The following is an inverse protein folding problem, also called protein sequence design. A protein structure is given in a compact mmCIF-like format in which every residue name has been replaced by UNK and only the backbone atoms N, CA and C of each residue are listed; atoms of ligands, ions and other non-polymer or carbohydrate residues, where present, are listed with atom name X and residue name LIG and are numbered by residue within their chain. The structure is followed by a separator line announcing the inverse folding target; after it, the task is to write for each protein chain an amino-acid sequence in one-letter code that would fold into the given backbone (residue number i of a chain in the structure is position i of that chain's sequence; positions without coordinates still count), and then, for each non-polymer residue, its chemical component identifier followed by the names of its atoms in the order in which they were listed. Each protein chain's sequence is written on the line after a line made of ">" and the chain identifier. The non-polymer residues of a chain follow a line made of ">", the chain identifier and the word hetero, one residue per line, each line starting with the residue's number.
data_IF_365607152975
#
_entry.id   IF_365607152975
#
_cell.length_a   1.000
_cell.length_b   1.000
_cell.length_c   1.000
_cell.angle_alpha   90.00
_cell.angle_beta   90.00
_cell.angle_gamma   90.00
#
_symmetry.space_group_name_H-M   'P 1'
#
loop_
_entity.id
_entity.type
_entity.pdbx_description
1 polymer ?
#
# COMPACT_ATOMS: atom_id res chain seq x y z
N UNK A 1 2.53 -32.75 4.31
CA UNK A 1 3.02 -31.60 4.75
C UNK A 1 2.51 -30.66 4.31
N UNK A 2 1.98 -29.53 5.07
CA UNK A 2 1.35 -28.05 4.63
C UNK A 2 2.61 -27.50 5.09
N UNK A 3 3.16 -26.87 3.39
CA UNK A 3 4.44 -26.35 3.47
C UNK A 3 4.16 -24.50 4.01
N UNK A 4 5.06 -24.62 5.32
CA UNK A 4 5.07 -23.14 5.97
C UNK A 4 6.29 -22.30 5.26
N UNK A 5 5.27 -21.38 4.81
CA UNK A 5 6.01 -19.86 4.59
C UNK A 5 6.64 -19.11 5.53
N UNK A 6 7.58 -19.10 5.86
CA UNK A 6 8.18 -17.52 7.13
C UNK A 6 8.28 -16.39 5.25
N UNK A 7 7.70 -15.48 6.23
CA UNK A 7 7.95 -14.23 5.47
C UNK A 7 7.59 -12.63 6.12
N UNK A 8 8.06 -11.84 6.39
CA UNK A 8 7.61 -10.36 6.23
C UNK A 8 6.91 -9.77 4.88
N UNK A 9 5.42 -9.30 5.78
CA UNK A 9 4.89 -8.70 5.42
C UNK A 9 5.30 -7.43 4.69
N UNK A 10 5.38 -7.00 3.13
CA UNK A 10 6.07 -5.89 2.84
C UNK A 10 5.47 -4.56 3.03
N UNK A 11 5.36 -3.57 3.69
CA UNK A 11 5.44 -2.38 3.99
C UNK A 11 6.28 -1.44 2.91
N UNK A 12 6.15 -1.12 2.02
CA UNK A 12 7.17 -0.17 1.29
C UNK A 12 6.91 1.08 1.18
N UNK A 13 7.63 1.49 1.10
CA UNK A 13 7.41 3.43 0.98
C UNK A 13 8.21 3.62 -0.18
N UNK A 14 8.80 3.20 -0.95
CA UNK A 14 9.44 3.26 -2.90
C UNK A 14 9.47 2.29 -3.08
N UNK A 15 9.70 2.50 -4.23
CA UNK A 15 9.73 1.38 -5.29
C UNK A 15 8.50 1.28 -5.97
N UNK A 16 8.05 1.01 -7.52
CA UNK A 16 7.15 0.78 -7.87
C UNK A 16 7.11 -0.63 -8.26
N UNK A 17 5.63 -1.53 -8.18
CA UNK A 17 5.63 -3.19 -8.76
C UNK A 17 6.13 -3.18 -10.18
N UNK A 18 6.70 -3.79 -10.84
CA UNK A 18 7.34 -4.13 -12.01
C UNK A 18 5.82 -4.09 -12.90
N UNK A 19 6.49 -3.76 -14.30
CA UNK A 19 5.43 -4.25 -15.26
C UNK A 19 5.18 -5.94 -15.58
N UNK A 20 3.77 -6.03 -15.96
CA UNK A 20 3.41 -7.60 -16.28
C UNK A 20 4.61 -7.79 -17.67
N UNK A 21 5.65 -8.53 -17.06
CA UNK A 21 6.21 -9.77 -18.55
C UNK A 21 5.49 -10.68 -18.58
N UNK A 22 6.61 -11.52 -19.69
CA UNK A 22 6.33 -12.96 -19.91
C UNK A 22 7.42 -13.53 -19.41
N UNK A 23 7.39 -14.84 -18.73
CA UNK A 23 6.24 -15.21 -17.76
C UNK A 23 6.01 -14.47 -16.53
N UNK A 24 4.56 -14.46 -17.04
CA UNK A 24 3.29 -13.28 -15.88
C UNK A 24 3.49 -14.05 -14.31
N UNK A 25 4.57 -12.81 -13.51
CA UNK A 25 4.65 -13.06 -12.42
C UNK A 25 3.23 -12.21 -11.73
N UNK A 26 2.63 -13.38 -10.82
CA UNK A 26 1.60 -12.75 -9.68
C UNK A 26 2.13 -12.70 -8.19
N UNK A 27 1.02 -12.29 -7.15
CA UNK A 27 1.01 -12.27 -5.92
C UNK A 27 3.02 -11.27 -5.81
N UNK A 28 3.53 -11.34 -4.44
CA UNK A 28 4.32 -10.71 -4.27
C UNK A 28 5.41 -10.94 -4.55
N UNK A 29 5.61 -11.37 -5.79
CA UNK A 29 7.13 -11.84 -6.92
C UNK A 29 6.71 -11.11 -7.90
N UNK A 30 5.62 -10.44 -8.34
CA UNK A 30 4.90 -10.07 -8.84
C UNK A 30 4.21 -8.58 -9.00
N UNK A 31 4.64 -7.90 -7.55
CA UNK A 31 4.38 -7.09 -7.05
C UNK A 31 2.72 -6.39 -6.68
N UNK A 32 1.80 -7.53 -7.03
CA UNK A 32 0.28 -7.65 -7.03
C UNK A 32 -0.32 -7.85 -5.09
N UNK A 33 -0.01 -6.72 -4.52
CA UNK A 33 -0.26 -6.61 -3.52
C UNK A 33 -0.60 -5.25 -3.10
N UNK A 34 -1.29 -5.11 -1.72
CA UNK A 34 -1.20 -3.59 -1.18
C UNK A 34 -0.41 -3.30 -0.13
N UNK A 35 0.69 -1.96 -1.10
CA UNK A 35 1.43 -1.71 -0.17
C UNK A 35 1.39 -1.01 1.14
N UNK A 36 0.12 -0.97 1.84
CA UNK A 36 -0.05 -0.39 2.91
C UNK A 36 -0.39 -1.19 4.24
N UNK A 37 -0.68 -2.27 3.71
CA UNK A 37 -1.48 -3.29 4.48
C UNK A 37 -0.28 -4.86 4.17
N UNK A 38 -0.11 -4.74 3.12
CA UNK A 38 0.70 -6.15 2.59
C UNK A 38 -0.67 -7.69 2.39
N UNK A 39 -2.07 -6.64 2.16
CA UNK A 39 -2.45 -7.80 1.75
C UNK A 39 -2.46 -8.27 0.57
N UNK A 40 -2.59 -9.78 -0.04
CA UNK A 40 -2.72 -9.90 -1.39
C UNK A 40 -3.57 -10.54 -2.26
N UNK A 41 -4.61 -10.71 -1.18
CA UNK A 41 -5.66 -11.72 -1.30
C UNK A 41 -6.84 -11.21 -2.57
N UNK A 42 -6.82 -9.78 -1.87
CA UNK A 42 -7.75 -8.55 -3.41
C UNK A 42 -7.24 -8.52 -4.86
N UNK A 43 -5.72 -8.53 -4.57
CA UNK A 43 -5.26 -8.87 -5.93
C UNK A 43 -5.26 -10.12 -6.82
N UNK A 44 -4.72 -11.00 -5.95
CA UNK A 44 -4.64 -12.65 -6.28
C UNK A 44 -6.54 -12.46 -6.74
N UNK A 45 -7.35 -12.59 -6.38
CA UNK A 45 -8.94 -12.79 -6.58
C UNK A 45 -9.16 -11.66 -8.05
N UNK A 46 -8.41 -10.25 -8.19
CA UNK A 46 -8.91 -9.94 -9.14
C UNK A 46 -7.96 -10.29 -10.41
N UNK A 47 -6.82 -11.02 -10.33
CA UNK A 47 -6.04 -11.27 -11.13
C UNK A 47 -6.18 -12.61 -12.05
N UNK A 48 -7.34 -13.63 -10.52
CA UNK A 48 -8.31 -14.50 -11.62
C UNK A 48 -9.45 -14.23 -12.29
N UNK A 49 -10.01 -13.20 -11.96
CA UNK A 49 -11.12 -12.61 -12.58
C UNK A 49 -10.79 -12.39 -14.22
N UNK A 50 -10.03 -11.46 -14.31
CA UNK A 50 -9.24 -11.26 -15.08
C UNK A 50 -8.19 -12.42 -16.21
N UNK A 51 -8.14 -13.03 -15.71
CA UNK A 51 -7.46 -13.87 -16.53
C UNK A 51 -8.58 -15.06 -17.05
N UNK A 52 -9.31 -15.19 -15.94
CA UNK A 52 -11.03 -16.14 -16.55
C UNK A 52 -11.45 -15.63 -17.97
N UNK A 53 -11.44 -14.09 -17.31
CA UNK A 53 -12.29 -13.55 -18.65
C UNK A 53 -11.88 -13.14 -20.17
N UNK A 54 -10.36 -12.83 -20.04
CA UNK A 54 -9.65 -12.53 -20.92
C UNK A 54 -8.43 -13.63 -21.32
N UNK A 55 -8.86 -15.21 -21.00
CA UNK A 55 -7.57 -16.36 -21.03
C UNK A 55 -6.90 -16.31 -22.21
N UNK A 56 -7.64 -16.89 -23.39
CA UNK A 56 -7.43 -16.24 -24.78
C UNK A 56 -6.76 -15.00 -25.13
N UNK A 57 -6.46 -13.90 -24.70
CA UNK A 57 -5.69 -12.97 -24.98
C UNK A 57 -5.64 -11.67 -23.95
N UNK A 58 -4.83 -12.17 -22.60
CA UNK A 58 -4.88 -11.04 -21.47
C UNK A 58 -4.50 -9.58 -21.36
N UNK A 59 -3.28 -9.45 -22.66
CA UNK A 59 -2.33 -8.86 -22.38
C UNK A 59 -3.16 -7.25 -22.46
N UNK A 60 -3.63 -6.78 -23.05
CA UNK A 60 -4.66 -5.20 -23.14
C UNK A 60 -4.82 -5.44 -21.48
N UNK A 61 -6.18 -6.20 -21.28
CA UNK A 61 -6.73 -6.21 -19.63
C UNK A 61 -5.72 -6.03 -18.90
N UNK A 62 -4.78 -6.59 -18.84
CA UNK A 62 -3.42 -6.92 -17.95
C UNK A 62 -2.46 -5.83 -17.74
N UNK A 63 -2.42 -5.09 -18.93
CA UNK A 63 -1.61 -3.64 -18.79
C UNK A 63 -2.93 -2.68 -18.57
N UNK A 64 -3.90 -2.83 -18.93
CA UNK A 64 -4.75 -1.64 -18.10
C UNK A 64 -4.83 -1.96 -16.77
N UNK A 65 -4.92 -3.34 -16.10
CA UNK A 65 -4.99 -3.26 -14.66
C UNK A 65 -4.02 -3.22 -14.19
N UNK A 66 -3.01 -3.17 -14.70
CA UNK A 66 -1.42 -3.24 -13.94
C UNK A 66 -1.57 -1.59 -14.07
N UNK A 67 -1.76 -0.55 -15.17
CA UNK A 67 -2.01 1.03 -14.34
C UNK A 67 -2.90 1.44 -13.52
N UNK A 68 -4.14 0.69 -13.76
CA UNK A 68 -4.85 1.30 -12.13
C UNK A 68 -3.74 0.52 -11.16
N UNK A 69 -3.46 -0.48 -11.05
CA UNK A 69 -2.93 -1.06 -9.52
C UNK A 69 -1.63 -0.52 -9.37
N UNK A 70 -0.52 0.18 -10.34
CA UNK A 70 0.27 1.20 -10.25
C UNK A 70 -0.24 2.44 -9.49
N UNK A 71 -1.06 2.70 -10.07
CA UNK A 71 -1.99 4.56 -9.31
C UNK A 71 -2.13 3.98 -7.86
N UNK A 72 -2.87 2.89 -7.50
CA UNK A 72 -3.22 2.93 -6.28
C UNK A 72 -2.25 2.15 -5.57
N UNK A 73 -0.98 1.69 -6.15
CA UNK A 73 0.56 0.78 -5.26
C UNK A 73 1.03 2.62 -4.81
N UNK A 74 1.24 3.36 -5.82
CA UNK A 74 1.56 4.94 -5.66
C UNK A 74 0.78 5.44 -4.44
N UNK A 75 -0.63 5.64 -3.74
CA UNK A 75 -1.24 5.87 -2.83
C UNK A 75 -0.71 5.12 -1.75
N UNK A 76 -0.44 3.53 -1.14
CA UNK A 76 0.45 3.49 -0.25
C UNK A 76 1.50 3.84 -0.21
N UNK A 77 2.48 3.78 -0.74
CA UNK A 77 3.78 3.83 -1.28
C UNK A 77 3.79 5.21 -0.09
N UNK A 78 3.29 6.41 -0.33
CA UNK A 78 2.84 7.79 -0.23
C UNK A 78 2.28 7.27 1.51
N UNK A 79 1.14 6.67 1.92
CA UNK A 79 0.83 6.63 3.13
C UNK A 79 2.13 5.99 3.95
N UNK A 80 2.53 4.89 3.40
CA UNK A 80 3.85 4.36 4.70
C UNK A 80 4.96 5.55 4.75
N UNK A 81 4.95 6.34 3.49
CA UNK A 81 5.94 7.34 3.69
C UNK A 81 5.90 8.23 4.47
N UNK A 82 4.29 8.44 5.16
CA UNK A 82 4.04 9.19 5.68
C UNK A 82 3.72 8.82 7.03
N UNK A 83 3.43 7.46 7.64
CA UNK A 83 3.49 6.59 8.69
C UNK A 83 4.80 6.47 8.99
N UNK A 84 6.11 6.54 8.58
CA UNK A 84 7.54 5.94 8.81
C UNK A 84 8.29 7.44 9.21
N UNK A 85 7.57 8.51 8.13
CA UNK A 85 9.07 9.83 8.14
C UNK A 85 8.24 10.72 8.71
N UNK A 86 6.48 10.74 8.29
CA UNK A 86 5.72 11.84 8.96
C UNK A 86 5.32 12.29 10.20
N UNK A 87 5.18 10.83 11.51
CA UNK A 87 4.84 10.98 12.88
C UNK A 87 5.74 10.00 13.62
N UNK A 88 6.00 11.29 14.95
CA UNK A 88 6.68 10.94 15.51
C UNK A 88 6.18 8.73 15.93
N UNK A 89 7.65 8.22 16.33
CA UNK A 89 7.39 7.00 16.65
C UNK A 89 5.88 6.63 17.22
N UNK A 90 6.07 7.16 18.93
CA UNK A 90 4.80 7.30 19.74
C UNK A 90 3.69 7.74 19.52
N UNK A 91 3.62 8.22 18.55
CA UNK A 91 2.28 9.27 17.73
C UNK A 91 1.71 8.21 16.82
N UNK A 92 2.33 7.70 16.11
CA UNK A 92 2.29 6.89 14.84
C UNK A 92 0.85 6.38 14.98
N UNK A 93 0.43 6.37 15.96
CA UNK A 93 -0.99 5.58 15.48
C UNK A 93 -1.94 6.15 15.69
N UNK A 94 -2.39 7.33 16.22
CA UNK A 94 -3.30 8.28 15.65
C UNK A 94 -3.54 8.48 14.41
N UNK A 95 -3.09 8.16 13.42
CA UNK A 95 -3.11 8.08 11.52
C UNK A 95 -4.00 6.98 11.17
N UNK A 96 -3.70 5.38 12.08
CA UNK A 96 -4.49 4.50 12.02
C UNK A 96 -5.64 4.58 12.81
N UNK A 97 -6.29 5.55 14.13
CA UNK A 97 -6.72 5.81 14.84
C UNK A 97 -7.86 6.40 13.78
N UNK A 98 -7.33 7.28 12.71
CA UNK A 98 -8.38 8.55 12.25
C UNK A 98 -8.83 7.76 10.90
N UNK A 99 -8.20 6.87 10.27
CA UNK A 99 -8.64 6.10 9.10
C UNK A 99 -9.75 5.10 9.38
N UNK A 100 -9.73 4.08 11.22
CA UNK A 100 -10.63 3.57 11.43
C UNK A 100 -12.04 4.17 11.61
N UNK A 101 -12.03 5.25 11.85
CA UNK A 101 -13.31 6.50 11.58
C UNK A 101 -13.81 6.76 10.54
N UNK A 102 -13.30 6.46 9.39
CA UNK A 102 -14.14 6.76 8.02
C UNK A 102 -14.57 6.33 7.68
N UNK A 103 -16.11 6.27 6.94
CA UNK A 103 -16.95 5.60 6.39
C UNK A 103 -16.58 3.64 6.35
N UNK A 104 -17.22 3.24 6.64
CA UNK A 104 -17.01 1.78 6.46
C UNK A 104 -16.78 1.04 4.65
N UNK A 105 -17.47 1.97 3.66
CA UNK A 105 -17.31 2.09 2.15
C UNK A 105 -15.93 2.37 1.77
N UNK A 106 -15.34 3.53 2.60
CA UNK A 106 -14.45 4.27 2.09
C UNK A 106 -13.21 2.92 2.26
N UNK A 107 -13.09 2.12 3.60
CA UNK A 107 -12.48 1.69 4.27
C UNK A 107 -12.30 0.39 3.17
N UNK A 108 -14.03 -0.27 2.75
CA UNK A 108 -13.17 -1.38 2.29
C UNK A 108 -13.08 -1.59 0.57
N UNK A 109 -13.06 0.17 0.12
CA UNK A 109 -12.76 0.20 -1.19
C UNK A 109 -10.48 0.31 -0.77
N UNK A 110 -10.40 1.07 0.00
CA UNK A 110 -9.37 1.13 0.61
C UNK A 110 -8.35 -0.48 0.71
N UNK A 111 -8.84 -1.10 1.03
CA UNK A 111 -8.38 -2.09 1.37
C UNK A 111 -8.14 -3.26 -0.19
N UNK A 112 -9.07 -3.04 -0.67
CA UNK A 112 -9.37 -3.49 -2.38
C UNK A 112 -8.69 -3.00 -3.13
N UNK A 113 -7.59 -1.86 -2.90
CA UNK A 113 -6.91 -1.39 -4.00
C UNK A 113 -7.75 -0.22 -5.20
N UNK A 114 -8.72 -0.08 -4.99
CA UNK A 114 -9.60 0.74 -5.36
C UNK A 114 -10.27 2.33 -4.42
N UNK A 115 -9.54 2.96 -3.99
CA UNK A 115 -10.18 4.25 -3.46
C UNK A 115 -10.23 4.67 -4.38
N UNK A 116 -10.64 5.61 -4.54
CA UNK A 116 -11.16 7.28 -5.46
C UNK A 116 -10.97 7.97 -4.90
N UNK A 117 -10.70 9.00 -5.85
CA UNK A 117 -9.87 10.60 -5.37
C UNK A 117 -10.49 11.17 -3.97
N UNK A 118 -12.22 11.07 -4.17
CA UNK A 118 -12.86 11.57 -2.48
C UNK A 118 -12.24 10.78 -1.70
N UNK A 119 -11.77 9.57 -1.73
CA UNK A 119 -11.52 8.55 -0.58
C UNK A 119 -9.96 9.05 -0.20
N UNK A 120 -9.53 9.21 -1.28
CA UNK A 120 -7.75 9.93 -1.04
C UNK A 120 -8.12 11.01 -0.42
N UNK A 121 -8.84 12.26 -0.92
CA UNK A 121 -9.44 13.34 -0.28
C UNK A 121 -9.13 13.07 1.46
N UNK A 122 -10.54 12.08 1.56
CA UNK A 122 -10.41 11.93 3.11
C UNK A 122 -9.63 11.40 3.67
N UNK A 123 -8.75 10.85 2.91
CA UNK A 123 -7.64 10.21 3.62
C UNK A 123 -6.98 11.45 4.29
N UNK A 124 -6.10 12.31 2.73
CA UNK A 124 -5.01 12.93 3.58
C UNK A 124 -5.43 14.54 4.26
N UNK A 125 -6.46 14.97 3.52
CA UNK A 125 -7.35 16.43 3.75
C UNK A 125 -7.63 16.74 5.23
N UNK A 126 -7.82 17.47 5.80
CA UNK A 126 -7.71 17.89 7.25
C UNK A 126 -7.40 18.12 7.95
N UNK A 127 -7.70 18.29 9.32
CA UNK A 127 -6.29 18.46 10.08
C UNK A 127 -5.30 17.16 10.57
N UNK A 128 -3.75 17.55 10.24
CA UNK A 128 -2.94 16.65 10.54
C UNK A 128 -2.99 16.18 12.08
N UNK A 129 -3.36 14.66 12.12
CA UNK A 129 -3.42 13.95 13.26
C UNK A 129 -2.14 14.32 13.80
N UNK A 130 -2.04 13.96 15.80
CA UNK A 130 -1.14 14.77 16.54
C UNK A 130 0.00 13.92 15.86
N UNK A 131 1.22 14.14 16.02
CA UNK A 131 2.76 14.17 15.67
C UNK A 131 3.21 14.12 14.40
N UNK A 132 2.44 14.91 13.50
CA UNK A 132 2.70 14.90 12.51
C UNK A 132 3.50 16.36 11.93
N UNK A 133 4.26 15.89 11.24
CA UNK A 133 5.53 17.47 10.73
C UNK A 133 6.75 17.29 11.47
N UNK A 134 7.51 18.69 10.88
CA UNK A 134 8.58 18.55 11.16
C UNK A 134 9.41 18.89 13.08
N UNK A 135 8.42 19.24 13.53
CA UNK A 135 8.38 19.59 15.14
C UNK A 135 8.48 18.95 15.65
N UNK A 136 8.54 16.95 15.70
CA UNK A 136 9.31 16.10 16.47
C UNK A 136 10.42 15.88 15.95
N UNK A 137 11.02 15.95 14.51
CA UNK A 137 12.00 15.56 13.67
C UNK A 137 13.14 15.92 14.83
N UNK A 138 13.99 14.49 15.27
CA UNK A 138 15.44 14.94 15.93
C UNK A 138 16.35 15.81 15.16
N UNK A 139 16.52 16.90 15.93
CA UNK A 139 17.43 17.92 15.70
C UNK A 139 18.68 16.87 15.17
N UNK A 140 19.53 17.11 14.37
CA UNK A 140 20.23 15.77 13.61
C UNK A 140 21.69 16.29 14.34
N UNK A 141 21.57 15.93 16.18
CA UNK A 141 22.35 15.81 16.54
C UNK A 141 22.89 14.36 17.08
N UNK A 142 22.59 13.37 17.18
CA UNK A 142 22.99 12.42 16.96
C UNK A 142 24.36 11.80 17.18
N UNK A 143 25.31 12.37 18.50
CA UNK A 143 26.42 11.94 18.21
C UNK A 143 26.56 10.69 18.35
N UNK A 144 27.83 10.24 17.93
CA UNK A 144 28.33 8.86 18.30
C UNK A 144 28.32 8.64 19.61
N UNK A 145 27.37 7.71 19.86
CA UNK A 145 27.77 6.77 21.00
C UNK A 145 27.13 5.36 20.75
N UNK A 146 28.03 4.19 20.67
CA UNK A 146 28.93 3.12 21.11
C UNK A 146 27.87 1.97 21.82
N UNK A 147 27.77 1.05 22.17
CA UNK A 147 29.06 0.58 21.70
C UNK A 147 29.28 -0.60 20.54
#
# INVERSE_FOLDING_TARGET
>A
MLREESGVLPMPWRGLPPAPTRPLKVGYGGGWFHPATGYSAPCALRMADLLARHWRAPHTALRCEWRRHRRQFRLGLLLNLLAFRGFAPDLMWHSFARFYRLPLATIGRFYRLQSTAVDVARLLLGRPPRGFGSAWWPNRKIREACP
#
